data_IF_407428220053
#
_entry.id   IF_407428220053
#
_cell.length_a   1.000
_cell.length_b   1.000
_cell.length_c   1.000
_cell.angle_alpha   90.00
_cell.angle_beta   90.00
_cell.angle_gamma   90.00
#
_symmetry.space_group_name_H-M   'P 1'
#
loop_
_entity.id
_entity.type
_entity.pdbx_description
1 polymer ?
#
# COMPACT_ATOMS: atom_id res chain seq x y z
N UNK A 1 -13.78 3.12 -11.08
CA UNK A 1 -14.04 1.42 -11.68
C UNK A 1 -12.73 0.82 -10.89
N UNK A 2 -12.54 -0.68 -11.37
CA UNK A 2 -11.61 -1.19 -10.60
C UNK A 2 -9.86 -0.89 -10.86
N UNK A 3 -9.22 -0.89 -9.95
CA UNK A 3 -7.85 -0.01 -10.17
C UNK A 3 -6.66 -1.12 -10.34
N UNK A 4 -5.80 -1.53 -11.66
CA UNK A 4 -4.99 -2.24 -11.68
C UNK A 4 -3.76 -1.82 -11.13
N UNK A 5 -2.81 -2.84 -10.54
CA UNK A 5 -1.44 -2.59 -10.51
C UNK A 5 -0.32 -3.30 -11.31
N UNK A 6 0.69 -2.90 -11.86
CA UNK A 6 1.33 -3.92 -12.33
C UNK A 6 1.87 -4.85 -11.18
N UNK A 7 2.70 -4.86 -10.39
CA UNK A 7 3.41 -5.58 -9.31
C UNK A 7 2.23 -7.50 -8.67
N UNK A 8 0.92 -6.53 -8.60
CA UNK A 8 -0.30 -7.79 -8.56
C UNK A 8 -0.77 -8.68 -9.63
N UNK A 9 -0.49 -7.52 -11.07
CA UNK A 9 -0.93 -8.49 -12.13
C UNK A 9 0.18 -9.18 -12.67
N UNK A 10 1.51 -8.82 -12.19
CA UNK A 10 2.67 -9.71 -12.39
C UNK A 10 2.76 -11.02 -11.09
N UNK A 11 2.08 -10.94 -10.36
CA UNK A 11 1.93 -12.44 -9.22
C UNK A 11 0.93 -13.13 -10.16
N UNK A 12 0.53 -12.72 -11.09
CA UNK A 12 -0.96 -13.78 -11.79
C UNK A 12 -0.64 -14.35 -12.94
N UNK A 13 0.77 -13.41 -14.07
CA UNK A 13 0.79 -13.53 -15.37
C UNK A 13 2.33 -13.08 -15.37
N UNK A 14 2.92 -13.67 -16.77
CA UNK A 14 4.36 -13.49 -17.01
C UNK A 14 4.18 -11.70 -18.05
N UNK A 15 4.69 -10.91 -17.34
CA UNK A 15 4.49 -9.40 -17.81
C UNK A 15 6.07 -9.22 -18.52
N UNK A 16 6.20 -8.41 -19.35
CA UNK A 16 7.48 -7.58 -20.07
C UNK A 16 8.26 -7.16 -19.14
N UNK A 17 9.89 -6.96 -19.16
CA UNK A 17 10.12 -6.08 -17.94
C UNK A 17 10.18 -4.60 -18.16
N UNK A 18 9.83 -3.97 -19.39
CA UNK A 18 9.50 -2.67 -19.49
C UNK A 18 7.84 -2.40 -20.11
N UNK A 19 6.93 -3.10 -19.40
CA UNK A 19 5.39 -2.66 -19.56
C UNK A 19 5.02 -1.68 -18.86
N UNK A 20 4.66 -0.57 -19.80
CA UNK A 20 3.77 0.59 -19.02
C UNK A 20 2.74 0.28 -18.76
N UNK A 21 2.05 1.28 -17.85
CA UNK A 21 0.20 1.37 -18.06
C UNK A 21 -0.32 1.50 -19.31
N UNK A 22 0.26 2.58 -20.18
CA UNK A 22 -0.11 2.90 -21.04
C UNK A 22 -0.46 1.61 -22.01
N UNK A 23 0.78 0.83 -22.39
CA UNK A 23 0.56 -0.77 -23.10
C UNK A 23 -0.21 -1.97 -22.61
N UNK A 24 -0.50 -1.39 -21.24
CA UNK A 24 -1.19 -2.23 -20.41
C UNK A 24 -2.45 -2.56 -20.72
N UNK A 25 -3.36 -1.09 -20.93
CA UNK A 25 -4.41 -0.35 -21.32
C UNK A 25 -4.67 -0.84 -22.62
N UNK A 26 -3.20 -1.00 -23.81
CA UNK A 26 -3.68 -0.73 -25.37
C UNK A 26 -3.92 -2.75 -25.45
N UNK A 27 -3.36 -3.67 -24.57
CA UNK A 27 -3.49 -5.09 -24.61
C UNK A 27 -4.75 -5.43 -23.87
N UNK A 28 -4.82 -4.48 -22.89
CA UNK A 28 -6.70 -4.68 -22.48
C UNK A 28 -7.72 -4.73 -23.20
N UNK A 29 -7.43 -2.89 -24.10
CA UNK A 29 -8.65 -2.61 -24.94
C UNK A 29 -8.87 -4.16 -26.30
N UNK A 30 -7.96 -4.55 -26.80
CA UNK A 30 -8.14 -5.72 -27.52
C UNK A 30 -9.12 -6.47 -26.90
N UNK A 31 -9.16 -7.04 -25.71
CA UNK A 31 -9.94 -7.85 -25.22
C UNK A 31 -11.33 -6.90 -24.79
N UNK A 32 -11.38 -5.87 -24.88
CA UNK A 32 -12.99 -5.30 -25.03
C UNK A 32 -12.66 -4.29 -23.15
N UNK A 33 -11.69 -4.33 -22.30
CA UNK A 33 -11.37 -3.14 -21.48
C UNK A 33 -10.52 -2.01 -21.61
N UNK A 34 -11.37 -1.20 -21.86
CA UNK A 34 -11.38 0.15 -21.77
C UNK A 34 -10.17 1.06 -20.37
N UNK A 35 -9.44 1.48 -20.82
CA UNK A 35 -8.82 2.26 -19.99
C UNK A 35 -9.93 3.93 -19.46
N UNK A 36 -10.21 4.14 -18.24
CA UNK A 36 -10.77 5.31 -17.52
C UNK A 36 -9.79 6.27 -17.33
N UNK A 37 -8.46 5.82 -16.93
CA UNK A 37 -7.16 6.71 -16.05
C UNK A 37 -6.23 6.02 -16.12
N UNK A 38 -4.92 6.73 -16.48
CA UNK A 38 -4.00 6.21 -15.76
C UNK A 38 -3.30 7.07 -14.39
N UNK A 39 -2.98 6.49 -13.32
CA UNK A 39 -2.77 7.31 -11.92
C UNK A 39 -1.49 7.28 -11.64
N UNK A 40 -0.57 8.21 -11.04
CA UNK A 40 0.42 8.25 -11.13
C UNK A 40 0.62 9.01 -9.63
N UNK A 41 1.78 9.12 -8.57
CA UNK A 41 1.58 9.36 -7.58
C UNK A 41 1.99 10.62 -7.89
N UNK A 42 3.07 11.08 -8.88
CA UNK A 42 2.93 12.81 -9.61
C UNK A 42 4.30 12.73 -8.59
N UNK A 43 5.27 11.87 -7.56
CA UNK A 43 6.29 12.40 -6.96
C UNK A 43 7.96 11.44 -8.54
N UNK A 44 8.39 12.36 -8.53
CA UNK A 44 9.60 12.39 -9.71
C UNK A 44 10.75 12.20 -8.45
N UNK A 45 11.96 11.68 -9.14
CA UNK A 45 13.56 12.17 -8.45
C UNK A 45 13.72 11.18 -7.03
N UNK A 46 15.08 11.40 -6.88
CA UNK A 46 15.55 11.03 -5.69
C UNK A 46 15.21 11.46 -4.06
N UNK A 47 13.96 10.38 -3.93
CA UNK A 47 13.46 10.19 -2.99
C UNK A 47 14.05 8.80 -2.03
N UNK A 48 14.50 8.88 -1.13
CA UNK A 48 15.29 8.08 -0.11
C UNK A 48 14.96 7.88 1.39
N UNK A 49 14.91 6.41 1.27
CA UNK A 49 15.37 6.01 3.12
C UNK A 49 16.26 6.65 3.84
N UNK A 50 15.80 7.60 4.71
CA UNK A 50 17.29 7.96 5.95
C UNK A 50 17.45 7.89 6.77
N UNK A 51 18.23 7.72 7.87
CA UNK A 51 18.46 7.83 9.37
C UNK A 51 18.45 8.81 10.49
N UNK A 52 17.79 9.37 11.48
CA UNK A 52 17.99 10.47 11.61
C UNK A 52 19.15 10.23 12.65
N UNK A 53 20.39 10.74 12.71
CA UNK A 53 21.82 10.86 13.71
C UNK A 53 21.43 11.90 14.86
N UNK A 54 20.95 12.90 14.52
CA UNK A 54 20.91 14.24 15.54
C UNK A 54 20.06 14.71 15.22
N UNK A 55 18.93 15.77 16.10
CA UNK A 55 18.51 16.22 16.56
C UNK A 55 18.20 17.50 17.28
N UNK A 56 18.64 18.72 16.96
CA UNK A 56 19.00 19.81 17.55
C UNK A 56 17.52 20.78 17.70
N UNK A 57 16.54 20.98 18.85
CA UNK A 57 15.92 22.02 18.68
C UNK A 57 16.41 23.36 18.56
N UNK A 58 15.73 24.19 17.92
CA UNK A 58 15.87 25.87 17.99
C UNK A 58 15.01 26.51 18.01
N UNK A 59 14.49 27.15 18.60
CA UNK A 59 13.12 27.88 19.39
C UNK A 59 13.32 28.98 18.32
N UNK A 60 12.77 29.41 17.50
CA UNK A 60 12.53 30.80 16.40
C UNK A 60 11.45 32.04 16.99
N UNK A 61 12.50 32.81 16.35
CA UNK A 61 11.35 34.65 16.58
C UNK A 61 9.71 34.22 16.52
N UNK A 62 9.22 33.40 15.54
CA UNK A 62 8.26 33.47 15.33
C UNK A 62 6.97 32.06 16.38
N UNK A 63 8.04 31.55 17.25
CA UNK A 63 7.53 31.03 18.11
C UNK A 63 7.18 29.50 18.03
N UNK A 64 7.72 29.25 16.78
CA UNK A 64 7.52 28.07 16.15
C UNK A 64 8.80 27.21 16.29
N UNK A 65 9.32 25.74 16.88
CA UNK A 65 10.18 25.21 17.11
C UNK A 65 10.57 24.56 15.64
N UNK A 66 11.65 24.91 15.47
CA UNK A 66 12.29 24.14 14.18
C UNK A 66 13.29 23.31 14.99
N UNK A 67 13.61 22.09 14.20
CA UNK A 67 14.69 21.07 14.44
C UNK A 67 15.72 20.96 13.27
N UNK A 68 16.81 21.42 13.22
CA UNK A 68 18.03 20.91 12.88
C UNK A 68 18.16 19.73 13.24
N UNK A 69 18.32 18.77 12.03
CA UNK A 69 18.24 17.28 11.68
C UNK A 69 19.45 17.24 10.84
N UNK A 70 20.45 15.99 11.60
CA UNK A 70 21.66 15.27 10.66
C UNK A 70 21.19 14.09 10.56
N UNK A 71 20.71 13.84 8.80
CA UNK A 71 20.07 12.29 8.29
C UNK A 71 21.20 11.87 7.86
N UNK A 72 21.43 10.10 7.93
CA UNK A 72 22.01 9.69 6.89
C UNK A 72 20.90 9.43 5.91
N UNK A 73 21.99 9.57 4.34
CA UNK A 73 20.65 9.23 3.72
C UNK A 73 21.33 7.72 2.81
N UNK A 74 22.22 7.34 3.29
CA UNK A 74 23.07 6.11 2.66
C UNK A 74 24.53 6.66 1.89
N UNK A 75 24.42 7.86 1.34
CA UNK A 75 25.71 8.76 1.05
C UNK A 75 27.09 8.20 1.72
N UNK A 76 28.23 7.82 1.10
CA UNK A 76 29.45 7.31 1.67
C UNK A 76 30.37 8.15 1.23
N UNK A 77 31.60 8.70 1.59
CA UNK A 77 32.46 9.36 1.10
C UNK A 77 33.74 8.57 0.99
N UNK A 78 34.97 8.99 0.37
CA UNK A 78 36.03 7.91 -0.12
C UNK A 78 36.32 7.38 0.88
N UNK A 79 36.44 7.78 2.34
CA UNK A 79 37.22 6.87 3.69
C UNK A 79 36.07 5.81 3.44
N UNK A 80 34.79 5.99 3.35
CA UNK A 80 33.52 4.98 3.09
C UNK A 80 32.80 5.26 4.77
N UNK A 81 32.96 6.27 5.02
CA UNK A 81 32.47 6.68 6.01
C UNK A 81 30.93 7.73 5.43
N UNK A 82 29.91 8.12 6.66
CA UNK A 82 28.47 8.29 6.18
C UNK A 82 28.73 9.79 6.05
N UNK A 83 28.32 10.32 4.89
CA UNK A 83 28.32 11.70 4.51
C UNK A 83 26.63 12.12 5.28
N UNK A 84 27.10 12.40 6.66
CA UNK A 84 25.70 13.65 7.02
C UNK A 84 24.95 14.23 6.49
N UNK A 85 23.75 14.67 5.95
CA UNK A 85 23.18 15.51 5.33
C UNK A 85 22.14 16.31 6.42
N UNK A 86 22.21 17.34 6.26
CA UNK A 86 21.74 18.44 7.17
C UNK A 86 20.38 18.52 6.50
N UNK A 87 19.32 18.42 7.46
CA UNK A 87 18.12 18.83 7.15
C UNK A 87 17.03 19.64 8.07
N UNK A 88 16.32 20.34 8.40
CA UNK A 88 15.84 21.21 8.71
C UNK A 88 14.25 20.74 8.85
N UNK A 89 13.56 20.20 9.94
CA UNK A 89 11.98 19.96 10.12
C UNK A 89 11.49 20.51 11.09
N UNK A 90 10.29 20.78 10.89
CA UNK A 90 8.84 21.39 11.94
C UNK A 90 8.38 20.30 12.61
N UNK A 91 8.62 18.85 11.93
CA UNK A 91 7.64 18.01 13.29
C UNK A 91 8.15 17.78 14.08
N UNK A 92 6.92 17.10 15.15
CA UNK A 92 8.05 16.81 16.47
C UNK A 92 7.70 15.15 16.46
N UNK A 93 7.37 14.18 15.59
CA UNK A 93 6.78 13.00 15.70
C UNK A 93 7.78 11.82 15.73
N UNK A 94 9.19 12.46 15.76
CA UNK A 94 10.58 11.60 15.30
C UNK A 94 11.08 12.08 16.51
N UNK A 95 12.18 10.72 16.52
CA UNK A 95 13.54 10.89 17.45
C UNK A 95 14.84 10.50 16.35
N UNK A 96 15.43 11.09 17.80
CA UNK A 96 17.39 10.14 17.20
C UNK A 96 17.49 8.90 16.99
N UNK A 97 18.08 8.30 15.80
CA UNK A 97 17.53 6.84 15.30
C UNK A 97 16.57 6.39 14.41
N UNK A 98 15.26 6.87 14.27
CA UNK A 98 14.53 7.00 13.82
C UNK A 98 15.24 6.61 12.26
N UNK A 99 13.71 5.84 11.52
CA UNK A 99 14.03 5.60 10.14
C UNK A 99 13.37 6.52 9.22
N UNK A 100 13.06 7.60 8.74
CA UNK A 100 12.12 8.32 8.23
C UNK A 100 12.51 8.64 6.15
N UNK A 101 11.87 9.29 5.32
CA UNK A 101 11.80 9.51 4.48
C UNK A 101 12.56 10.67 4.01
N UNK A 102 13.28 10.82 2.88
CA UNK A 102 13.74 12.10 3.01
C UNK A 102 13.53 12.26 1.20
N UNK A 103 13.36 13.74 0.44
CA UNK A 103 13.68 14.09 -0.88
C UNK A 103 14.56 14.67 -0.58
N UNK A 104 15.64 14.28 -1.47
CA UNK A 104 16.78 14.60 -2.27
C UNK A 104 16.73 16.09 -2.62
N UNK A 105 17.84 16.90 -2.86
CA UNK A 105 17.70 17.88 -4.00
C UNK A 105 17.27 17.41 -5.23
N UNK A 106 16.73 17.87 -6.68
CA UNK A 106 15.75 17.24 -7.47
C UNK A 106 15.01 16.69 -7.21
N UNK A 107 14.39 16.33 -6.31
CA UNK A 107 13.21 15.62 -6.49
C UNK A 107 12.02 16.26 -6.89
N UNK A 108 10.84 16.31 -7.75
CA UNK A 108 10.00 17.35 -7.61
C UNK A 108 8.80 16.29 -7.18
N UNK A 109 8.09 16.68 -5.78
CA UNK A 109 6.67 16.59 -5.14
C UNK A 109 5.37 17.32 -5.92
N UNK A 110 4.66 16.51 -5.49
CA UNK A 110 3.16 16.72 -6.47
C UNK A 110 2.57 18.30 -5.93
N UNK A 111 2.01 18.73 -7.56
CA UNK A 111 1.80 20.02 -6.99
C UNK A 111 3.40 20.63 -7.96
N UNK A 112 4.33 20.20 -8.57
CA UNK A 112 5.90 20.77 -9.02
C UNK A 112 6.30 21.71 -7.84
N UNK A 113 6.18 20.75 -6.96
CA UNK A 113 7.35 21.41 -5.70
C UNK A 113 8.89 20.69 -5.90
N UNK A 114 9.71 21.63 -6.74
CA UNK A 114 10.87 20.93 -6.61
C UNK A 114 11.84 21.19 -5.28
N UNK A 115 12.20 20.10 -5.08
CA UNK A 115 13.28 20.15 -3.91
C UNK A 115 14.93 20.64 -4.36
N UNK A 116 15.22 21.70 -3.63
CA UNK A 116 16.41 22.73 -3.76
C UNK A 116 17.08 22.84 -2.58
N UNK A 117 18.43 22.43 -2.65
CA UNK A 117 19.32 22.82 -1.43
C UNK A 117 19.19 24.37 -1.09
N UNK A 118 18.83 24.49 0.02
CA UNK A 118 18.72 26.40 0.86
C UNK A 118 19.12 26.58 2.02
N UNK A 119 19.49 27.98 2.18
CA UNK A 119 19.99 28.51 3.25
C UNK A 119 18.77 28.73 3.84
N UNK A 120 18.38 28.46 5.23
CA UNK A 120 17.41 28.60 6.31
C UNK A 120 17.50 28.83 7.56
N UNK A 121 17.02 29.64 8.31
CA UNK A 121 17.75 29.77 9.59
C UNK A 121 19.02 30.05 9.66
N UNK A 122 20.31 29.74 9.07
CA UNK A 122 21.61 30.15 9.14
C UNK A 122 22.09 28.61 9.07
N UNK A 123 21.58 27.63 8.78
CA UNK A 123 21.64 26.46 8.08
C UNK A 123 21.60 25.95 7.15
N UNK A 124 22.12 25.32 5.79
CA UNK A 124 22.17 24.83 4.68
C UNK A 124 20.83 23.64 4.50
N UNK A 125 19.95 23.36 4.78
CA UNK A 125 19.28 22.57 4.39
C UNK A 125 19.44 21.70 2.82
N UNK A 126 19.94 20.49 2.77
CA UNK A 126 19.94 19.80 1.59
C UNK A 126 18.99 18.54 1.66
N UNK A 127 17.97 19.01 1.88
CA UNK A 127 16.48 18.26 1.54
C UNK A 127 15.76 18.54 2.25
N UNK A 128 14.51 17.63 2.36
CA UNK A 128 12.96 17.70 3.15
C UNK A 128 12.84 16.29 3.92
N UNK A 129 12.29 16.32 4.71
CA UNK A 129 11.87 14.83 5.44
C UNK A 129 10.21 15.07 4.80
N UNK A 130 9.54 14.12 4.59
CA UNK A 130 8.37 13.98 3.96
C UNK A 130 7.40 13.71 4.75
N UNK A 131 6.61 14.40 4.78
CA UNK A 131 5.04 13.73 4.98
C UNK A 131 4.24 13.11 4.15
N UNK A 132 3.54 12.30 4.67
CA UNK A 132 2.42 11.88 3.93
C UNK A 132 1.97 12.25 2.94
N UNK A 133 0.83 13.71 3.31
CA UNK A 133 0.44 14.34 2.51
C UNK A 133 1.20 14.90 1.42
N UNK A 134 2.44 15.02 1.97
CA UNK A 134 3.28 15.90 0.98
C UNK A 134 3.54 14.84 -0.34
N UNK A 135 3.36 13.62 -0.26
CA UNK A 135 3.70 12.70 -1.45
C UNK A 135 2.83 12.21 -1.59
N UNK A 136 1.61 12.83 -1.28
CA UNK A 136 0.32 12.28 -1.75
C UNK A 136 -0.26 11.07 -1.58
N UNK A 137 0.15 11.14 -0.53
CA UNK A 137 -0.41 9.76 0.84
C UNK A 137 -1.80 9.98 1.31
N UNK A 138 -2.40 9.24 2.02
CA UNK A 138 -3.31 9.64 2.70
C UNK A 138 -2.96 9.61 4.11
N UNK A 139 -3.25 10.45 4.36
CA UNK A 139 -2.60 11.28 5.91
C UNK A 139 -2.41 10.03 7.33
N UNK A 140 -1.63 9.33 7.20
CA UNK A 140 -1.75 9.18 8.33
C UNK A 140 -0.86 9.40 9.51
N UNK A 141 -1.61 10.60 10.16
CA UNK A 141 -1.14 11.13 11.43
C UNK A 141 -0.82 12.32 11.18
N UNK A 142 -0.35 13.05 12.47
CA UNK A 142 0.32 14.19 12.13
C UNK A 142 1.80 14.63 12.19
N UNK A 143 2.59 15.06 11.05
CA UNK A 143 3.89 14.85 10.82
C UNK A 143 4.59 14.11 9.97
N UNK A 144 5.68 13.99 9.87
CA UNK A 144 6.32 12.86 9.15
C UNK A 144 6.28 11.71 8.54
N UNK A 145 6.70 11.11 7.64
CA UNK A 145 6.61 9.31 7.45
C UNK A 145 7.91 8.90 8.58
N UNK A 146 7.32 8.17 9.61
CA UNK A 146 8.24 6.92 9.90
C UNK A 146 8.10 5.79 9.47
N UNK A 147 9.15 4.87 9.29
CA UNK A 147 8.82 3.79 8.73
C UNK A 147 9.31 2.74 9.66
N UNK A 148 10.18 2.68 10.71
CA UNK A 148 10.70 2.24 11.72
C UNK A 148 11.18 3.26 13.08
N UNK A 149 10.77 2.98 14.07
CA UNK A 149 11.67 3.44 15.03
C UNK A 149 12.94 3.18 15.63
N UNK A 150 13.93 3.68 16.04
CA UNK A 150 15.12 3.23 16.89
C UNK A 150 14.69 1.78 17.38
N UNK A 151 14.08 1.63 18.24
CA UNK A 151 13.60 0.50 18.85
C UNK A 151 13.62 -0.73 18.59
N UNK A 152 12.57 -0.65 17.18
CA UNK A 152 12.11 -1.45 15.84
C UNK A 152 13.41 -1.82 15.48
N UNK A 153 14.10 -0.91 15.23
CA UNK A 153 15.17 -0.98 14.20
C UNK A 153 16.20 -2.62 14.88
N UNK A 154 16.24 -2.04 16.80
CA UNK A 154 17.06 -2.68 17.27
C UNK A 154 16.34 -4.29 17.32
N UNK A 155 15.28 -4.42 17.41
CA UNK A 155 14.27 -5.82 17.90
C UNK A 155 14.26 -6.59 16.60
N UNK A 156 13.98 -5.43 15.13
CA UNK A 156 14.55 -6.45 13.67
C UNK A 156 14.90 -6.19 12.65
N UNK A 157 16.15 -5.61 13.01
CA UNK A 157 16.48 -5.19 11.59
C UNK A 157 16.55 -5.19 10.42
N UNK A 158 16.34 -6.61 10.24
CA UNK A 158 16.22 -7.27 8.73
C UNK A 158 15.18 -6.59 8.02
N UNK A 159 14.29 -6.30 8.88
CA UNK A 159 12.93 -5.71 8.38
C UNK A 159 12.82 -4.23 7.91
N UNK A 160 13.88 -3.59 8.72
CA UNK A 160 14.38 -2.07 8.18
C UNK A 160 14.81 -1.94 6.90
N UNK A 161 14.78 -1.01 6.10
CA UNK A 161 15.01 -0.45 4.96
C UNK A 161 15.97 0.01 5.56
N UNK A 162 17.13 -0.33 4.42
CA UNK A 162 18.60 0.81 4.86
C UNK A 162 18.83 1.52 4.31
N UNK A 163 19.68 2.90 4.97
CA UNK A 163 19.64 4.33 4.64
C UNK A 163 19.99 4.23 2.75
N UNK A 164 19.25 4.81 2.38
CA UNK A 164 19.88 5.13 0.87
C UNK A 164 19.08 4.14 0.26
N UNK A 165 17.74 3.12 0.76
CA UNK A 165 17.51 2.75 -0.29
C UNK A 165 15.72 3.66 -0.76
N UNK A 166 15.84 3.22 -1.79
CA UNK A 166 14.82 4.04 -2.68
C UNK A 166 13.19 4.34 -1.75
N UNK A 167 12.83 5.04 -1.81
CA UNK A 167 11.31 5.05 -0.86
C UNK A 167 10.67 4.78 -1.61
N UNK A 168 10.55 5.26 -3.02
CA UNK A 168 9.32 5.65 -4.15
C UNK A 168 9.22 3.88 -4.59
N UNK A 169 9.74 3.00 -5.01
CA UNK A 169 9.76 1.37 -4.81
C UNK A 169 9.22 0.82 -3.73
N UNK A 170 9.66 1.60 -2.34
CA UNK A 170 9.34 1.08 -1.11
C UNK A 170 7.89 1.40 -0.77
N UNK A 171 7.00 2.70 -1.10
CA UNK A 171 5.92 3.06 -0.70
C UNK A 171 4.96 2.52 -1.62
N UNK A 172 5.48 2.35 -3.06
CA UNK A 172 4.58 1.79 -4.58
C UNK A 172 4.53 2.80 -4.91
N UNK A 173 5.01 4.32 -4.51
CA UNK A 173 5.10 5.80 -5.14
C UNK A 173 5.42 5.59 -7.01
N UNK A 174 6.11 4.64 -6.90
CA UNK A 174 7.16 4.73 -8.79
C UNK A 174 6.02 3.69 -9.53
N UNK A 175 4.63 3.16 -9.23
CA UNK A 175 4.13 2.20 -9.47
C UNK A 175 2.97 3.26 -10.23
N UNK A 176 2.57 3.23 -12.10
CA UNK A 176 1.61 3.42 -12.12
C UNK A 176 0.50 2.78 -11.90
N UNK A 177 -1.12 3.48 -11.57
CA UNK A 177 -2.05 2.36 -11.29
C UNK A 177 -3.13 2.52 -12.80
N UNK A 178 -3.72 1.52 -13.31
CA UNK A 178 -4.45 1.45 -14.37
C UNK A 178 -5.92 1.54 -13.91
N UNK A 179 -6.57 2.57 -13.82
CA UNK A 179 -8.31 2.67 -13.97
C UNK A 179 -8.65 1.48 -15.39
N UNK A 180 -9.76 0.39 -15.10
CA UNK A 180 -10.29 0.01 -16.36
C UNK A 180 -11.86 0.16 -15.75
N UNK A 181 -12.31 0.36 -17.28
CA UNK A 181 -13.83 0.40 -16.97
C UNK A 181 -13.99 -1.09 -17.46
N UNK A 182 -15.20 -1.31 -16.44
CA UNK A 182 -15.62 -3.48 -16.52
C UNK A 182 -16.75 -2.89 -16.69
N UNK A 183 -17.69 -3.94 -17.97
CA UNK A 183 -19.19 -3.87 -18.24
C UNK A 183 -19.78 -4.76 -17.31
N UNK A 184 -20.97 -4.80 -17.24
CA UNK A 184 -21.63 -5.49 -16.48
C UNK A 184 -21.88 -6.96 -16.45
N UNK A 185 -21.55 -7.36 -17.80
CA UNK A 185 -21.22 -8.90 -18.38
C UNK A 185 -19.89 -9.53 -18.11
N UNK A 186 -19.09 -8.56 -17.60
CA UNK A 186 -17.65 -9.64 -17.35
C UNK A 186 -17.38 -9.21 -15.80
N UNK A 187 -17.96 -9.59 -14.73
CA UNK A 187 -18.01 -9.58 -13.16
C UNK A 187 -16.85 -9.93 -12.97
N UNK A 188 -16.27 -10.70 -13.33
CA UNK A 188 -15.08 -11.40 -12.98
C UNK A 188 -13.81 -10.94 -13.31
N UNK A 189 -14.17 -9.56 -13.59
CA UNK A 189 -12.65 -8.70 -14.30
C UNK A 189 -12.87 -7.75 -12.96
N UNK A 190 -13.50 -7.64 -12.10
CA UNK A 190 -13.19 -6.80 -10.74
C UNK A 190 -12.63 -7.41 -9.89
N UNK A 191 -11.82 -7.88 -9.85
CA UNK A 191 -10.64 -8.98 -9.32
C UNK A 191 -9.33 -8.65 -10.47
N UNK A 192 -8.60 -9.22 -9.33
CA UNK A 192 -6.47 -9.44 -10.31
C UNK A 192 -6.68 -10.35 -11.22
N UNK A 193 -7.29 -11.42 -10.56
CA UNK A 193 -7.12 -12.96 -10.93
C UNK A 193 -8.32 -12.48 -12.82
N UNK A 194 -9.17 -12.13 -12.44
CA UNK A 194 -9.89 -11.93 -13.63
C UNK A 194 -9.23 -11.03 -15.26
N UNK A 195 -8.76 -10.17 -14.50
CA UNK A 195 -7.85 -8.77 -15.49
C UNK A 195 -7.21 -9.69 -15.83
N UNK A 196 -5.75 -10.50 -15.08
CA UNK A 196 -4.74 -11.41 -15.92
C UNK A 196 -4.86 -12.09 -16.56
N UNK A 197 -6.49 -12.40 -16.40
CA UNK A 197 -6.72 -13.83 -17.01
C UNK A 197 -7.04 -13.46 -18.70
N UNK A 198 -7.59 -12.18 -18.56
CA UNK A 198 -7.82 -11.69 -19.97
C UNK A 198 -6.58 -11.08 -20.74
N UNK A 199 -5.79 -9.94 -19.71
CA UNK A 199 -4.41 -10.04 -20.38
C UNK A 199 -3.65 -10.98 -21.12
N UNK A 200 -3.62 -12.29 -20.04
CA UNK A 200 -3.08 -13.60 -20.82
C UNK A 200 -3.60 -13.95 -22.11
N UNK A 201 -4.67 -14.11 -22.85
CA UNK A 201 -5.70 -14.07 -23.81
C UNK A 201 -5.27 -12.97 -24.68
N UNK A 202 -5.02 -11.48 -24.42
CA UNK A 202 -4.82 -10.59 -25.14
C UNK A 202 -3.31 -10.82 -26.02
N UNK A 203 -2.20 -11.25 -24.73
CA UNK A 203 -0.99 -11.23 -25.26
C UNK A 203 -0.43 -12.79 -25.23
N UNK A 204 -1.11 -13.90 -24.94
CA UNK A 204 -0.56 -14.99 -25.10
C UNK A 204 0.48 -15.32 -23.81
N UNK A 205 0.49 -14.37 -22.96
CA UNK A 205 1.48 -14.47 -21.63
C UNK A 205 1.11 -15.41 -21.15
N UNK A 206 2.27 -16.39 -20.53
CA UNK A 206 2.17 -17.82 -19.24
C UNK A 206 0.86 -17.07 -18.24
N UNK A 207 -0.53 -17.53 -17.92
CA UNK A 207 -0.87 -17.07 -16.34
C UNK A 207 -1.04 -18.30 -15.63
N UNK A 208 -0.29 -17.93 -14.42
CA UNK A 208 -0.71 -18.97 -13.28
C UNK A 208 -1.77 -18.11 -12.29
N UNK A 209 -2.20 -19.50 -11.44
CA UNK A 209 -3.47 -19.24 -10.52
C UNK A 209 -3.07 -19.19 -9.86
N UNK A 210 -2.67 -18.33 -8.61
CA UNK A 210 -2.00 -18.89 -7.11
C UNK A 210 -4.01 -19.33 -6.48
N UNK A 211 -4.71 -19.29 -7.07
CA UNK A 211 -6.08 -19.85 -5.66
C UNK A 211 -6.45 -20.73 -6.73
N UNK A 212 -5.90 -21.88 -7.30
CA UNK A 212 -6.15 -23.25 -8.10
C UNK A 212 -5.51 -24.23 -6.55
N UNK A 213 -5.94 -24.89 -6.08
CA UNK A 213 -5.03 -25.79 -5.60
C UNK A 213 -4.14 -26.55 -6.40
N UNK A 214 -2.96 -26.75 -5.85
CA UNK A 214 -1.67 -27.46 -6.09
C UNK A 214 -2.15 -29.22 -6.38
N UNK A 215 -2.35 -29.59 -7.60
CA UNK A 215 -2.75 -31.14 -8.29
C UNK A 215 -2.76 -31.87 -6.93
N UNK A 216 -3.65 -32.15 -6.24
CA UNK A 216 -3.57 -33.14 -4.78
C UNK A 216 -3.67 -34.39 -5.53
N UNK A 217 -2.79 -34.87 -5.78
CA UNK A 217 -2.51 -36.46 -5.80
C UNK A 217 -3.33 -37.61 -5.16
N UNK A 218 -4.68 -38.07 -6.27
CA UNK A 218 -5.85 -38.14 -6.07
C UNK A 218 -5.80 -39.46 -4.96
N UNK A 219 -6.01 -38.92 -3.78
CA UNK A 219 -6.83 -39.83 -2.45
C UNK A 219 -8.77 -39.97 -3.24
N UNK A 220 -8.57 -41.04 -3.14
CA UNK A 220 -10.39 -41.67 -3.17
C UNK A 220 -11.23 -41.12 -1.30
N UNK A 221 -11.59 -39.97 -1.57
CA UNK A 221 -12.20 -39.33 -0.96
C UNK A 221 -13.44 -40.64 -1.00
N UNK A 222 -13.74 -41.64 0.18
CA UNK A 222 -15.27 -41.99 0.12
C UNK A 222 -16.60 -41.11 0.55
N UNK A 223 -17.14 -41.18 -1.44
CA UNK A 223 -18.42 -40.51 -1.21
C UNK A 223 -19.34 -40.72 -0.01
N UNK A 224 -19.31 -39.88 1.35
CA UNK A 224 -20.91 -39.98 1.82
C UNK A 224 -22.06 -39.73 1.06
N UNK A 225 -23.07 -39.98 0.98
CA UNK A 225 -24.44 -39.79 0.15
C UNK A 225 -24.64 -38.32 0.81
N UNK A 226 -24.80 -37.33 -0.15
CA UNK A 226 -25.46 -36.29 0.53
C UNK A 226 -27.28 -36.15 -0.06
N UNK A 227 -27.92 -36.20 0.88
CA UNK A 227 -29.30 -35.93 1.06
C UNK A 227 -29.36 -34.88 -0.54
N UNK A 228 -30.67 -35.32 -0.95
CA UNK A 228 -30.70 -34.03 -2.34
C UNK A 228 -31.02 -33.17 -1.95
N UNK A 229 -30.63 -31.55 -2.24
CA UNK A 229 -31.03 -30.14 -2.17
C UNK A 229 -32.20 -29.85 -2.48
N UNK A 230 -33.18 -29.41 -2.14
CA UNK A 230 -33.92 -29.10 -3.08
C UNK A 230 -33.65 -27.48 -4.12
N UNK A 231 -34.36 -27.33 -5.13
CA UNK A 231 -33.96 -26.07 -5.86
C UNK A 231 -34.20 -24.79 -5.78
N UNK A 232 -33.58 -24.66 -4.36
CA UNK A 232 -33.35 -22.63 -4.59
C UNK A 232 -32.61 -22.42 -5.02
N UNK A 233 -32.29 -21.35 -5.16
CA UNK A 233 -31.17 -20.74 -5.98
C UNK A 233 -29.86 -20.12 -5.13
N UNK A 234 -29.39 -20.77 -3.99
CA UNK A 234 -28.13 -20.96 -3.39
C UNK A 234 -27.72 -21.91 -3.07
N UNK A 235 -26.15 -21.35 -4.38
CA UNK A 235 -24.81 -22.35 -3.88
C UNK A 235 -24.41 -22.25 -2.89
N UNK A 236 -24.80 -23.32 -1.81
CA UNK A 236 -24.73 -23.57 -0.27
C UNK A 236 -23.40 -22.64 -0.18
N UNK A 237 -23.07 -21.85 0.90
CA UNK A 237 -21.70 -21.81 1.43
C UNK A 237 -20.44 -23.02 1.65
N UNK A 238 -19.93 -23.27 1.19
CA UNK A 238 -18.83 -24.13 2.05
C UNK A 238 -18.21 -23.33 3.24
N UNK A 239 -18.87 -23.97 4.35
CA UNK A 239 -18.26 -23.03 5.63
C UNK A 239 -16.93 -23.98 5.43
N UNK A 240 -16.05 -23.54 5.95
CA UNK A 240 -14.51 -24.65 6.24
C UNK A 240 -14.79 -23.60 7.54
N UNK A 241 -15.06 -24.72 8.21
CA UNK A 241 -14.53 -24.44 9.80
C UNK A 241 -12.95 -24.89 10.16
N UNK A 242 -12.44 -23.11 10.43
CA UNK A 242 -11.25 -23.12 10.88
C UNK A 242 -11.10 -24.19 12.17
N UNK A 243 -10.55 -24.68 12.98
CA UNK A 243 -10.39 -24.80 13.97
C UNK A 243 -8.98 -23.78 14.65
N UNK A 244 -9.55 -22.85 15.71
CA UNK A 244 -8.98 -22.16 16.12
C UNK A 244 -7.29 -21.62 16.12
N UNK A 245 -7.64 -20.89 14.86
CA UNK A 245 -6.34 -19.94 14.25
C UNK A 245 -6.39 -18.75 15.57
N UNK A 246 -5.61 -18.13 15.86
CA UNK A 246 -4.67 -17.09 16.32
C UNK A 246 -4.86 -15.88 15.17
N UNK A 247 -5.67 -15.18 16.08
CA UNK A 247 -6.12 -13.69 15.83
C UNK A 247 -4.48 -13.35 15.31
N UNK A 248 -3.69 -13.63 14.27
CA UNK A 248 -1.99 -12.56 14.22
C UNK A 248 -2.45 -11.14 13.57
N UNK A 249 -1.63 -10.44 13.89
CA UNK A 249 -1.53 -9.28 13.03
C UNK A 249 -1.27 -9.55 11.67
N UNK A 250 -2.38 -8.77 10.96
CA UNK A 250 -2.18 -8.71 9.18
C UNK A 250 -0.74 -8.52 9.08
N UNK A 251 -0.23 -9.09 8.18
CA UNK A 251 1.41 -9.36 7.63
C UNK A 251 1.41 -7.70 6.99
N UNK A 252 2.50 -7.11 6.98
CA UNK A 252 2.97 -5.68 6.66
C UNK A 252 2.64 -5.94 4.94
N UNK A 253 3.12 -6.79 4.34
CA UNK A 253 2.89 -6.54 3.12
C UNK A 253 0.97 -6.87 2.42
N UNK A 254 0.32 -6.94 3.37
CA UNK A 254 -1.08 -7.45 3.30
C UNK A 254 -1.90 -5.88 3.58
N UNK A 255 -1.50 -5.26 4.51
CA UNK A 255 -1.75 -3.89 4.93
C UNK A 255 -0.98 -2.96 3.80
N UNK A 256 0.20 -2.98 3.43
CA UNK A 256 0.71 -1.72 2.18
C UNK A 256 -0.43 -2.47 1.43
N UNK A 257 -0.43 -3.05 1.08
CA UNK A 257 -1.48 -3.74 -0.36
C UNK A 257 -2.74 -3.05 -0.42
N UNK A 258 -3.65 -3.28 0.55
CA UNK A 258 -4.35 -2.72 0.70
C UNK A 258 -4.92 -0.81 0.81
N UNK A 259 -4.15 -0.32 1.01
CA UNK A 259 -3.70 1.63 1.28
C UNK A 259 -3.81 2.23 -0.33
N UNK A 260 -3.58 1.64 -1.43
CA UNK A 260 -3.66 2.10 -2.48
C UNK A 260 -4.64 2.33 -3.13
N UNK A 261 -6.06 2.02 -2.29
CA UNK A 261 -7.89 2.51 -2.54
C UNK A 261 -7.61 3.43 -2.36
N UNK A 262 -7.47 4.82 -3.04
CA UNK A 262 -8.64 6.00 -3.31
C UNK A 262 -10.12 5.70 -2.49
N UNK A 263 -10.35 6.58 -1.68
CA UNK A 263 -11.98 6.39 -1.17
C UNK A 263 -12.92 7.84 -2.26
N UNK A 264 -13.85 6.89 -2.79
CA UNK A 264 -14.73 7.99 -3.59
C UNK A 264 -15.01 9.02 -2.06
N UNK A 265 -14.98 10.14 -2.68
CA UNK A 265 -15.39 11.75 -1.86
C UNK A 265 -16.83 11.51 -1.45
N UNK A 266 -17.63 11.51 0.02
CA UNK A 266 -18.92 11.15 0.10
C UNK A 266 -19.20 10.43 0.99
N UNK A 267 -18.54 9.50 1.93
CA UNK A 267 -18.98 9.23 3.01
C UNK A 267 -18.79 8.83 3.77
N UNK A 268 -19.79 9.87 4.88
CA UNK A 268 -19.47 10.41 6.26
C UNK A 268 -19.78 8.92 7.06
N UNK A 269 -19.01 8.95 8.07
CA UNK A 269 -18.79 7.97 9.26
C UNK A 269 -20.62 8.11 9.85
N UNK A 270 -21.72 7.29 9.43
CA UNK A 270 -22.89 7.23 10.46
C UNK A 270 -23.45 5.76 9.82
N UNK A 271 -23.29 4.78 9.92
CA UNK A 271 -24.68 3.67 10.83
C UNK A 271 -23.29 2.76 11.77
N UNK A 272 -22.49 3.36 12.72
CA UNK A 272 -22.48 2.28 13.79
C UNK A 272 -23.46 2.15 15.08
N UNK A 273 -24.76 0.84 15.05
CA UNK A 273 -25.27 0.91 16.17
C UNK A 273 -25.44 -0.85 16.48
N UNK A 274 -24.87 -0.97 17.86
CA UNK A 274 -25.16 -2.29 18.16
C UNK A 274 -26.18 -2.93 18.37
N UNK A 275 -26.79 -3.75 17.49
CA UNK A 275 -28.11 -4.43 18.34
C UNK A 275 -28.12 -5.26 19.29
N UNK A 276 -28.84 -4.88 20.26
CA UNK A 276 -28.93 -5.50 22.15
C UNK A 276 -29.77 -6.50 21.78
N UNK A 277 -29.92 -7.36 22.66
CA UNK A 277 -30.59 -9.29 22.10
C UNK A 277 -31.45 -8.51 22.99
N UNK A 278 -32.54 -9.01 22.02
CA UNK A 278 -34.25 -9.32 22.79
C UNK A 278 -34.25 -10.75 23.22
N UNK A 279 -34.52 -11.31 24.75
CA UNK A 279 -34.52 -12.46 25.47
C UNK A 279 -36.04 -12.05 24.88
N UNK A 280 -37.17 -13.34 24.76
CA UNK A 280 -38.03 -13.98 24.58
C UNK A 280 -38.64 -14.26 25.92
N UNK A 281 -39.24 -13.66 26.56
CA UNK A 281 -40.30 -15.09 27.67
C UNK A 281 -41.86 -15.54 27.19
N UNK A 282 -42.28 -16.34 27.35
CA UNK A 282 -43.07 -17.48 26.97
C UNK A 282 -44.42 -16.84 27.52
N UNK A 283 -45.31 -16.23 26.55
CA UNK A 283 -46.63 -16.21 26.90
C UNK A 283 -47.45 -17.47 26.76
N UNK A 284 -48.01 -18.51 27.61
CA UNK A 284 -49.40 -19.35 27.19
C UNK A 284 -50.47 -18.72 26.65
N UNK A 285 -51.66 -18.76 26.12
CA UNK A 285 -53.02 -18.99 26.05
C UNK A 285 -53.72 -19.79 25.09
N UNK A 286 -53.86 -20.53 25.45
CA UNK A 286 -55.32 -21.67 25.38
C UNK A 286 -56.27 -20.54 24.57
N UNK A 287 -56.76 -21.09 23.21
CA UNK A 287 -58.35 -21.52 22.45
C UNK A 287 -58.90 -22.73 22.96
N UNK A 288 -60.26 -22.55 23.55
CA UNK A 288 -61.24 -23.94 23.41
C UNK A 288 -61.64 -24.26 21.52
#
# INVERSE_FOLDING_TARGET
MPNVVLPWLAEHVELPADLTAAQLAEDLVRVGLEEEAIHTSGVTGPVVVGRVLAKNPEPQKNGKVINWCQVDTGERDEAGEVVERGVICGAHNFEVGDTVVVSLPGAVLPGDFVIAARKTYGHVSNGMICAADELGLEKSGEGIIVLATAAQREATPESVPAPGTDALALLGLADEVLEINVTPDRGYCFSVRGVAREYAHSTGAAFTDPGLPAPRGARRRSRRPRPAASPSRSTTPRPFAARSAPTGSSRAWFAGSTRARPRPSGCSDACARPACGRSRSPSTSRTT
#
